data_IF_478672663481
#
_entry.id   IF_478672663481
#
_cell.length_a   1.000
_cell.length_b   1.000
_cell.length_c   1.000
_cell.angle_alpha   90.00
_cell.angle_beta   90.00
_cell.angle_gamma   90.00
#
_symmetry.space_group_name_H-M   'P 1'
#
loop_
_entity.id
_entity.type
_entity.pdbx_description
1 polymer ?
#
# COMPACT_ATOMS: atom_id res chain seq x y z
N UNK A 1 8.62 -23.63 -3.72
CA UNK A 1 7.68 -23.30 -2.54
C UNK A 1 8.09 -21.61 -1.93
N UNK A 2 7.49 -20.66 -1.69
CA UNK A 2 8.32 -19.30 -1.14
C UNK A 2 8.35 -19.80 0.44
N UNK A 3 9.86 -19.43 0.45
CA UNK A 3 10.73 -19.27 1.69
C UNK A 3 9.67 -18.68 2.81
N UNK A 4 9.00 -18.99 3.57
CA UNK A 4 8.46 -18.66 4.77
C UNK A 4 9.17 -18.81 5.84
N UNK A 5 9.16 -17.50 6.88
CA UNK A 5 9.78 -18.10 8.17
C UNK A 5 8.72 -17.86 9.08
N UNK A 6 8.42 -18.38 10.04
CA UNK A 6 7.67 -18.83 11.35
C UNK A 6 8.04 -17.54 11.98
N UNK A 7 7.19 -16.48 12.56
CA UNK A 7 7.51 -15.70 13.73
C UNK A 7 6.48 -15.77 14.60
N UNK A 8 6.75 -15.45 16.18
CA UNK A 8 5.34 -15.87 16.79
C UNK A 8 5.36 -13.84 17.50
N UNK A 9 4.57 -13.18 17.10
CA UNK A 9 3.98 -11.60 17.58
C UNK A 9 3.11 -11.97 18.66
N UNK A 10 2.85 -11.01 19.31
CA UNK A 10 2.23 -10.43 20.28
C UNK A 10 1.52 -9.01 19.46
N UNK A 11 0.44 -9.36 19.55
CA UNK A 11 -0.97 -7.86 19.42
C UNK A 11 -1.56 -7.60 20.51
N UNK A 12 -2.11 -6.55 20.28
CA UNK A 12 -2.82 -5.97 21.62
C UNK A 12 -4.21 -6.84 20.95
N UNK A 13 -4.93 -6.81 21.96
CA UNK A 13 -5.95 -7.91 22.16
C UNK A 13 -7.55 -7.39 21.04
N UNK A 14 -7.98 -5.76 21.44
CA UNK A 14 -8.44 -5.08 20.43
C UNK A 14 -8.32 -5.28 18.93
N UNK A 15 -6.79 -5.24 18.89
CA UNK A 15 -6.64 -5.37 17.24
C UNK A 15 -7.01 -6.92 16.87
N UNK A 16 -6.44 -7.68 17.89
CA UNK A 16 -6.96 -8.92 17.31
C UNK A 16 -8.54 -9.10 16.93
N UNK A 17 -9.60 -8.51 18.14
CA UNK A 17 -10.85 -9.00 18.09
C UNK A 17 -11.57 -8.56 16.60
N UNK A 18 -11.10 -6.81 16.25
CA UNK A 18 -11.25 -6.21 15.25
C UNK A 18 -10.88 -7.20 14.00
N UNK A 19 -9.56 -7.78 14.14
CA UNK A 19 -9.37 -8.59 12.47
C UNK A 19 -10.15 -9.77 12.42
N UNK A 20 -10.27 -10.42 13.54
CA UNK A 20 -11.62 -11.55 13.23
C UNK A 20 -12.58 -11.21 13.03
N UNK A 21 -13.22 -10.31 12.79
CA UNK A 21 -14.05 -9.43 12.83
C UNK A 21 -14.13 -9.45 11.05
N UNK A 22 -13.08 -9.14 10.43
CA UNK A 22 -12.67 -8.80 8.98
C UNK A 22 -12.15 -9.87 8.29
N UNK A 23 -11.61 -10.87 8.95
CA UNK A 23 -11.25 -12.00 8.57
C UNK A 23 -10.84 -13.63 9.53
N UNK A 24 -10.99 -14.59 8.94
CA UNK A 24 -11.04 -16.11 9.92
C UNK A 24 -9.49 -16.00 9.75
N UNK A 25 -8.77 -15.38 8.86
CA UNK A 25 -7.19 -15.60 8.20
C UNK A 25 -6.31 -14.49 9.00
N UNK A 26 -5.85 -14.39 10.39
CA UNK A 26 -5.42 -13.23 10.66
C UNK A 26 -3.92 -13.64 10.36
N UNK A 27 -3.32 -14.90 10.22
CA UNK A 27 -2.12 -14.45 9.47
C UNK A 27 -1.77 -14.57 8.27
N UNK A 28 -2.96 -14.59 7.48
CA UNK A 28 -2.40 -13.92 5.99
C UNK A 28 -2.57 -12.56 6.11
N UNK A 29 -3.58 -12.20 6.74
CA UNK A 29 -3.93 -10.71 6.66
C UNK A 29 -2.82 -10.21 6.94
N UNK A 30 -2.10 -10.31 8.49
CA UNK A 30 -0.85 -9.54 8.81
C UNK A 30 0.60 -9.74 8.04
N UNK A 31 0.56 -10.80 7.56
CA UNK A 31 1.77 -11.44 6.10
C UNK A 31 1.37 -10.46 4.69
N UNK A 32 -0.17 -10.20 4.13
CA UNK A 32 -0.23 -8.83 3.50
C UNK A 32 -0.28 -7.75 3.76
N UNK A 33 -0.68 -7.25 5.02
CA UNK A 33 -0.18 -5.88 5.54
C UNK A 33 1.29 -5.36 5.59
N UNK A 34 1.69 -6.55 5.95
CA UNK A 34 3.38 -6.38 5.98
C UNK A 34 3.79 -6.47 5.26
N UNK A 35 3.56 -6.94 3.98
CA UNK A 35 4.17 -6.94 2.45
C UNK A 35 4.05 -5.64 2.03
N UNK A 36 2.76 -5.20 2.04
CA UNK A 36 2.50 -4.07 1.75
C UNK A 36 2.74 -2.72 2.02
N UNK A 37 3.14 -2.70 3.88
CA UNK A 37 4.13 -2.16 4.62
C UNK A 37 5.33 -1.59 3.64
N UNK A 38 5.90 -2.93 4.00
CA UNK A 38 7.46 -2.94 3.65
C UNK A 38 7.86 -2.48 2.08
N UNK A 39 6.87 -2.60 1.25
CA UNK A 39 6.96 -2.04 -0.18
C UNK A 39 6.97 -0.51 -0.10
N UNK A 40 6.03 0.12 0.61
CA UNK A 40 5.81 1.60 0.88
C UNK A 40 6.91 2.11 1.52
N UNK A 41 7.48 1.28 2.45
CA UNK A 41 8.29 2.21 3.04
C UNK A 41 10.13 1.74 2.42
N UNK A 42 10.48 0.96 1.60
CA UNK A 42 11.35 0.67 0.44
C UNK A 42 10.67 1.98 -0.38
N UNK A 43 9.78 2.78 -1.07
CA UNK A 43 9.73 3.19 -1.91
C UNK A 43 9.58 4.48 -1.45
N UNK A 44 9.77 4.92 -0.25
CA UNK A 44 9.58 6.61 0.89
C UNK A 44 11.12 6.51 0.47
N UNK A 45 12.00 5.45 0.71
CA UNK A 45 13.16 5.56 0.65
C UNK A 45 14.05 5.23 -0.05
N UNK A 46 14.08 5.10 -1.50
CA UNK A 46 13.86 5.50 -3.12
C UNK A 46 13.45 6.80 -3.06
N UNK A 47 12.16 7.46 -2.72
CA UNK A 47 11.73 8.44 -2.95
C UNK A 47 12.73 9.52 -2.06
N UNK A 48 13.65 9.51 -1.19
CA UNK A 48 13.85 10.07 -0.43
C UNK A 48 14.97 10.45 -0.43
N UNK A 49 16.01 8.90 -1.12
CA UNK A 49 17.21 9.04 -1.55
C UNK A 49 17.30 10.08 -2.76
N UNK A 50 16.12 9.85 -4.16
CA UNK A 50 15.82 10.97 -5.18
C UNK A 50 15.82 12.43 -4.61
N UNK A 51 15.29 12.62 -3.74
CA UNK A 51 15.54 14.26 -3.52
C UNK A 51 16.49 14.60 -3.25
N UNK A 52 17.61 13.78 -2.21
CA UNK A 52 18.98 14.28 -1.90
C UNK A 52 19.69 14.25 -3.06
N UNK A 53 19.71 13.66 -4.13
CA UNK A 53 20.33 13.22 -5.28
C UNK A 53 19.81 14.35 -6.49
N UNK A 54 18.76 14.63 -6.56
CA UNK A 54 18.37 15.90 -7.58
C UNK A 54 17.40 16.94 -7.23
N UNK A 55 17.20 16.73 -5.53
CA UNK A 55 16.16 18.20 -5.15
C UNK A 55 14.66 17.59 -4.65
N UNK A 56 14.21 18.63 -3.66
CA UNK A 56 12.70 18.87 -3.61
C UNK A 56 12.32 18.15 -4.95
N UNK A 57 10.97 17.74 -4.88
CA UNK A 57 10.42 17.12 -6.36
C UNK A 57 8.90 18.32 -5.89
N UNK A 58 9.02 18.63 -6.99
CA UNK A 58 7.87 20.47 -7.37
C UNK A 58 6.26 19.68 -7.42
N UNK A 59 5.24 20.98 -7.02
CA UNK A 59 4.53 20.72 -7.09
C UNK A 59 3.52 20.44 -9.04
N UNK A 60 4.40 21.01 -9.40
CA UNK A 60 4.06 20.45 -10.97
C UNK A 60 4.55 18.83 -11.23
N UNK A 61 5.67 18.30 -10.83
CA UNK A 61 6.22 16.89 -10.93
C UNK A 61 5.14 15.92 -10.21
N UNK A 62 4.52 16.66 -8.91
CA UNK A 62 4.02 15.54 -8.20
C UNK A 62 2.56 15.50 -8.33
N UNK A 63 1.88 16.85 -9.51
CA UNK A 63 0.55 16.77 -10.36
C UNK A 63 0.60 16.22 -11.27
N UNK A 64 1.59 15.88 -11.92
CA UNK A 64 2.06 14.93 -13.52
C UNK A 64 2.15 13.42 -12.86
N UNK A 65 2.48 13.49 -11.39
CA UNK A 65 2.74 11.95 -10.95
C UNK A 65 1.91 11.42 -10.69
N UNK A 66 0.49 12.12 -10.25
CA UNK A 66 -0.69 11.67 -9.37
C UNK A 66 -1.59 11.84 -10.44
N UNK A 67 -1.50 12.24 -11.93
CA UNK A 67 -2.37 12.41 -12.57
C UNK A 67 -2.17 10.92 -13.93
N UNK A 68 -0.97 10.60 -13.80
CA UNK A 68 -0.77 9.20 -14.09
C UNK A 68 -0.62 8.24 -13.61
N UNK A 69 -0.57 7.99 -12.38
CA UNK A 69 -1.22 6.87 -11.65
C UNK A 69 -2.42 6.67 -11.58
N UNK A 70 -3.23 7.86 -10.96
CA UNK A 70 -4.45 7.51 -10.66
C UNK A 70 -5.37 7.83 -12.04
N UNK A 71 -5.06 8.11 -12.80
CA UNK A 71 -5.68 8.66 -13.83
C UNK A 71 -6.42 9.73 -13.52
N UNK A 72 -6.82 10.77 -14.53
CA UNK A 72 -7.56 11.94 -14.35
C UNK A 72 -8.64 11.36 -14.03
N UNK A 73 -9.06 12.33 -13.28
CA UNK A 73 -10.70 12.06 -12.49
C UNK A 73 -11.78 12.04 -13.27
N UNK A 74 -11.72 12.50 -14.56
CA UNK A 74 -12.55 12.13 -15.52
C UNK A 74 -12.78 11.14 -16.20
N UNK A 75 -12.00 9.76 -16.11
CA UNK A 75 -12.27 8.48 -16.73
C UNK A 75 -12.89 7.78 -15.28
N UNK A 76 -13.43 7.88 -14.69
CA UNK A 76 -14.43 7.28 -13.85
C UNK A 76 -16.01 7.89 -13.93
N UNK A 77 -16.03 7.77 -15.05
CA UNK A 77 -17.72 7.51 -15.62
C UNK A 77 -17.53 6.92 -17.06
N UNK A 78 -18.39 5.39 -16.92
CA UNK A 78 -18.32 4.74 -18.30
C UNK A 78 -18.49 3.41 -17.59
N UNK A 79 -19.71 2.48 -18.23
CA UNK A 79 -20.80 3.13 -18.42
C UNK A 79 -21.51 1.61 -17.04
N UNK A 80 -22.96 1.79 -16.90
CA UNK A 80 -23.45 1.22 -16.34
C UNK A 80 -24.14 0.33 -17.99
N UNK A 81 -24.26 -0.95 -17.03
CA UNK A 81 -25.22 -2.16 -18.25
C UNK A 81 -24.06 -3.21 -19.04
N UNK A 82 -24.07 -4.38 -18.91
CA UNK A 82 -25.23 -5.45 -19.24
C UNK A 82 -24.36 -6.74 -19.03
N UNK A 83 -25.35 -7.32 -18.07
CA UNK A 83 -26.18 -8.97 -18.40
C UNK A 83 -26.67 -9.24 -17.23
#
# INVERSE_FOLDING_TARGET
>A
MADTTRITVTLPAEQVAELKKLTDNVSGYVAEAVGRQIRHQLLGADLLRHQEEHGAFTEEELSQARSRLFGTAADADGPASAA
#
